data_IF_212818251980
#
_entry.id   IF_212818251980
#
_cell.length_a   1.000
_cell.length_b   1.000
_cell.length_c   1.000
_cell.angle_alpha   90.00
_cell.angle_beta   90.00
_cell.angle_gamma   90.00
#
_symmetry.space_group_name_H-M   'P 1'
#
loop_
_entity.id
_entity.type
_entity.pdbx_description
1 polymer ?
#
# COMPACT_ATOMS: atom_id res chain seq x y z
N UNK A 1 9.67 31.63 -32.31
CA UNK A 1 8.70 30.95 -33.18
C UNK A 1 8.05 32.19 -34.29
N UNK A 2 8.15 31.85 -35.52
CA UNK A 2 7.30 33.17 -36.36
C UNK A 2 5.54 32.15 -36.08
N UNK A 3 5.10 33.04 -36.12
CA UNK A 3 3.56 33.01 -36.21
C UNK A 3 3.06 32.31 -37.52
N UNK A 4 2.54 31.30 -37.97
CA UNK A 4 1.95 30.51 -39.25
C UNK A 4 0.59 30.97 -39.17
N UNK A 5 0.84 32.21 -39.64
CA UNK A 5 -0.35 32.85 -39.99
C UNK A 5 -0.67 33.21 -41.72
N UNK A 6 0.51 32.99 -42.49
CA UNK A 6 0.71 33.21 -43.79
C UNK A 6 0.29 32.19 -44.84
N UNK A 7 -1.01 31.68 -44.84
CA UNK A 7 -0.84 30.54 -45.77
C UNK A 7 -1.46 31.15 -46.80
N UNK A 8 -1.54 31.50 -48.06
CA UNK A 8 -1.81 32.28 -49.37
C UNK A 8 -3.16 31.76 -49.15
N UNK A 9 -4.91 32.13 -49.48
CA UNK A 9 -5.70 31.48 -49.70
C UNK A 9 -5.70 30.39 -50.73
N UNK A 10 -7.39 29.27 -49.84
CA UNK A 10 -7.41 28.20 -50.72
C UNK A 10 -7.44 28.74 -52.49
N UNK A 11 -6.85 28.49 -53.29
CA UNK A 11 -7.01 28.57 -54.95
C UNK A 11 -8.12 27.11 -54.93
N UNK A 12 -9.45 28.03 -55.37
CA UNK A 12 -10.65 27.41 -55.31
C UNK A 12 -10.41 26.80 -57.07
N UNK A 13 -10.55 25.19 -56.69
CA UNK A 13 -10.46 24.44 -57.75
C UNK A 13 -11.85 24.30 -58.90
N UNK A 14 -11.92 25.53 -58.44
CA UNK A 14 -13.06 26.08 -60.03
C UNK A 14 -12.52 27.35 -60.68
N UNK A 15 -11.70 27.41 -60.76
CA UNK A 15 -10.87 27.78 -61.99
C UNK A 15 -10.84 27.15 -63.29
N UNK A 16 -11.82 27.24 -64.01
CA UNK A 16 -12.06 26.47 -64.81
C UNK A 16 -10.73 27.01 -66.08
N UNK A 17 -10.08 25.85 -66.66
CA UNK A 17 -9.26 26.49 -67.88
C UNK A 17 -10.26 26.79 -68.69
N UNK A 18 -10.14 28.28 -69.18
CA UNK A 18 -11.17 28.80 -70.23
C UNK A 18 -10.70 28.54 -71.24
N UNK A 19 -11.58 27.55 -72.25
CA UNK A 19 -10.95 27.03 -72.85
C UNK A 19 -11.21 27.82 -74.29
N UNK A 20 -10.55 27.99 -74.39
CA UNK A 20 -10.66 29.55 -75.74
C UNK A 20 -9.84 28.60 -76.68
N UNK A 21 -10.44 27.87 -77.46
CA UNK A 21 -10.33 26.97 -78.40
C UNK A 21 -9.29 28.16 -79.28
N UNK A 22 -7.91 27.48 -80.31
CA UNK A 22 -6.95 28.05 -80.99
C UNK A 22 -8.07 27.92 -82.02
N UNK A 23 -8.70 29.35 -82.54
CA UNK A 23 -9.03 29.35 -83.90
C UNK A 23 -7.67 29.64 -84.76
N UNK A 24 -7.88 28.33 -85.57
CA UNK A 24 -6.49 27.94 -86.51
C UNK A 24 -6.72 28.52 -87.75
N UNK A 25 -7.69 29.00 -87.88
CA UNK A 25 -8.29 30.61 -89.31
C UNK A 25 -7.61 31.43 -88.70
N UNK A 26 -7.89 32.21 -87.88
CA UNK A 26 -7.25 33.56 -86.98
C UNK A 26 -5.62 33.48 -86.97
N UNK A 27 -5.36 32.46 -86.27
CA UNK A 27 -4.14 32.40 -86.46
C UNK A 27 -2.90 32.00 -87.60
N UNK A 28 -3.18 31.16 -88.43
CA UNK A 28 -2.72 30.80 -89.59
C UNK A 28 -2.74 32.72 -90.42
N UNK A 29 -3.70 33.14 -90.29
CA UNK A 29 -4.02 34.14 -91.02
C UNK A 29 -2.56 35.63 -90.29
N UNK A 30 -2.35 35.54 -88.83
CA UNK A 30 -1.89 36.59 -88.33
C UNK A 30 -0.43 35.78 -88.50
N UNK A 31 0.52 34.70 -88.66
CA UNK A 31 1.59 34.42 -89.48
C UNK A 31 1.62 34.68 -90.58
N UNK A 32 0.36 34.66 -91.45
CA UNK A 32 1.26 35.37 -93.12
C UNK A 32 1.08 36.65 -93.28
N UNK A 33 0.43 37.52 -91.92
CA UNK A 33 0.49 38.60 -91.94
C UNK A 33 2.30 39.05 -91.23
N UNK A 34 2.35 38.34 -90.74
CA UNK A 34 4.29 38.23 -90.06
C UNK A 34 5.16 37.45 -90.91
N UNK A 35 4.34 37.71 -92.71
CA UNK A 35 5.74 37.48 -93.41
C UNK A 35 5.95 35.73 -93.57
N UNK A 36 5.00 35.03 -92.76
CA UNK A 36 5.23 33.29 -92.90
C UNK A 36 4.72 32.89 -93.96
N UNK A 37 5.13 31.90 -95.03
CA UNK A 37 4.13 31.23 -95.77
C UNK A 37 3.09 30.49 -95.06
N UNK A 38 1.93 30.14 -95.79
CA UNK A 38 0.89 29.50 -95.33
C UNK A 38 0.76 28.16 -95.33
N UNK A 39 1.59 27.42 -96.06
CA UNK A 39 2.11 25.85 -95.60
C UNK A 39 3.15 25.84 -94.56
N UNK A 40 3.79 26.81 -93.80
CA UNK A 40 4.68 26.93 -93.08
C UNK A 40 3.82 27.33 -91.74
N UNK A 41 2.43 28.43 -91.87
CA UNK A 41 2.17 28.39 -90.67
C UNK A 41 0.64 27.66 -90.23
N UNK A 42 0.39 26.90 -91.63
CA UNK A 42 -0.74 25.43 -91.19
C UNK A 42 -0.11 24.38 -90.53
N UNK A 43 1.35 24.36 -90.53
CA UNK A 43 2.00 22.84 -89.94
C UNK A 43 2.22 23.88 -88.71
N UNK A 44 2.57 24.86 -88.27
CA UNK A 44 3.36 25.09 -87.42
C UNK A 44 1.80 25.10 -86.04
N UNK A 45 0.61 25.88 -86.61
CA UNK A 45 -0.67 25.50 -85.65
C UNK A 45 -1.09 24.54 -85.58
N UNK A 46 -1.09 23.31 -86.30
CA UNK A 46 -1.52 21.99 -86.30
C UNK A 46 -0.67 21.47 -85.06
N UNK A 47 0.81 21.82 -84.97
CA UNK A 47 1.45 21.04 -83.84
C UNK A 47 1.56 22.24 -82.98
N UNK A 48 0.85 22.96 -82.79
CA UNK A 48 0.80 23.71 -81.43
C UNK A 48 -1.01 23.24 -81.11
N UNK A 49 -2.12 22.80 -81.67
CA UNK A 49 -2.65 22.09 -81.46
C UNK A 49 -2.56 20.76 -80.70
N UNK A 50 -2.02 20.28 -81.50
CA UNK A 50 -1.57 18.93 -81.29
C UNK A 50 -0.99 18.79 -79.61
N UNK A 51 0.22 19.75 -79.83
CA UNK A 51 1.10 19.55 -78.12
C UNK A 51 -0.01 19.74 -76.96
N UNK A 52 -0.88 20.95 -77.34
CA UNK A 52 -1.83 21.13 -76.87
C UNK A 52 -2.99 20.11 -75.91
N UNK A 53 -3.59 18.87 -76.92
CA UNK A 53 -4.26 18.10 -76.93
C UNK A 53 -3.55 17.24 -75.84
N UNK A 54 -2.51 16.94 -76.03
CA UNK A 54 -1.48 16.18 -75.36
C UNK A 54 -1.71 16.98 -73.62
N UNK A 55 -1.16 17.95 -73.80
CA UNK A 55 -0.86 18.43 -72.54
C UNK A 55 -2.44 19.00 -71.63
N UNK A 56 -3.61 18.78 -71.90
CA UNK A 56 -5.16 18.76 -71.43
C UNK A 56 -5.66 17.90 -71.70
N UNK A 57 -4.92 16.46 -71.88
CA UNK A 57 -5.91 15.34 -71.50
C UNK A 57 -6.48 14.58 -70.36
N UNK A 58 -7.97 15.39 -69.65
CA UNK A 58 -8.17 15.42 -68.70
C UNK A 58 -7.60 14.02 -67.86
N UNK A 59 -7.09 12.94 -68.91
CA UNK A 59 -6.77 11.90 -67.98
C UNK A 59 -5.39 11.82 -67.21
N UNK A 60 -4.76 13.02 -67.26
CA UNK A 60 -3.63 13.42 -66.42
C UNK A 60 -3.94 13.64 -65.05
N UNK A 61 -5.05 13.84 -64.94
CA UNK A 61 -5.89 14.51 -63.74
C UNK A 61 -6.74 13.12 -63.02
N UNK A 62 -6.51 12.18 -63.19
CA UNK A 62 -7.56 11.09 -63.19
C UNK A 62 -6.74 10.00 -62.49
N UNK A 63 -5.26 10.23 -62.22
CA UNK A 63 -4.30 9.48 -60.92
C UNK A 63 -4.30 10.29 -59.78
N UNK A 64 -4.82 11.27 -59.77
CA UNK A 64 -4.73 12.34 -58.30
C UNK A 64 -5.65 12.00 -57.61
N UNK A 65 -5.85 11.84 -55.84
CA UNK A 65 -6.59 11.77 -55.11
C UNK A 65 -7.91 12.79 -55.27
N UNK A 66 -8.98 12.68 -55.34
CA UNK A 66 -10.23 13.51 -55.09
C UNK A 66 -10.67 13.72 -53.94
N UNK A 67 -11.54 14.63 -53.57
CA UNK A 67 -11.54 15.16 -52.39
C UNK A 67 -12.93 14.15 -51.69
N UNK A 68 -13.29 13.24 -52.66
CA UNK A 68 -14.33 12.00 -52.29
C UNK A 68 -13.28 11.22 -51.69
N UNK A 69 -12.14 10.72 -52.01
CA UNK A 69 -11.40 9.66 -51.87
C UNK A 69 -11.13 10.62 -50.58
N UNK A 70 -10.37 11.74 -49.79
CA UNK A 70 -10.16 11.92 -48.77
C UNK A 70 -11.57 12.11 -47.95
N UNK A 71 -12.24 12.25 -47.86
CA UNK A 71 -13.63 12.05 -47.10
C UNK A 71 -13.75 10.87 -46.58
N UNK A 72 -13.39 9.96 -46.74
CA UNK A 72 -13.12 8.92 -45.67
C UNK A 72 -11.81 8.81 -45.09
N UNK A 73 -11.25 9.71 -44.66
CA UNK A 73 -9.99 9.15 -44.16
C UNK A 73 -10.89 9.98 -42.28
N UNK A 74 -9.84 9.22 -41.47
CA UNK A 74 -10.40 9.86 -40.04
C UNK A 74 -10.04 11.64 -39.78
N UNK A 75 -10.64 12.12 -39.43
CA UNK A 75 -10.46 13.71 -39.15
C UNK A 75 -9.70 14.01 -37.73
N UNK A 76 -9.85 14.91 -37.68
CA UNK A 76 -9.22 15.67 -36.53
C UNK A 76 -10.14 15.27 -35.07
N UNK A 77 -11.57 15.53 -35.74
CA UNK A 77 -12.47 15.36 -34.94
C UNK A 77 -12.87 13.64 -34.45
N UNK A 78 -12.32 13.21 -35.58
CA UNK A 78 -12.79 11.81 -34.86
C UNK A 78 -11.55 11.12 -34.17
N UNK A 79 -10.95 11.84 -33.48
CA UNK A 79 -9.25 11.67 -32.52
C UNK A 79 -9.98 12.23 -31.04
N UNK A 80 -10.78 13.02 -31.11
CA UNK A 80 -10.96 13.64 -30.18
C UNK A 80 -12.11 12.68 -29.17
N UNK A 81 -12.81 11.37 -29.54
CA UNK A 81 -13.51 10.74 -28.89
C UNK A 81 -13.00 9.75 -28.31
N UNK A 82 -11.86 9.75 -28.40
CA UNK A 82 -10.67 8.91 -27.64
C UNK A 82 -10.10 9.10 -25.94
N UNK A 83 -10.16 8.19 -25.25
CA UNK A 83 -9.70 8.72 -24.15
C UNK A 83 -8.55 9.35 -24.08
N UNK A 84 -8.23 10.19 -23.47
CA UNK A 84 -6.92 11.35 -23.87
C UNK A 84 -6.02 10.78 -22.26
N UNK A 85 -5.42 11.06 -22.22
CA UNK A 85 -4.33 11.16 -20.86
C UNK A 85 -4.93 11.53 -19.43
N UNK A 86 -5.92 12.85 -19.91
CA UNK A 86 -6.30 13.41 -18.77
C UNK A 86 -7.65 12.42 -18.20
N UNK A 87 -8.43 11.91 -18.96
CA UNK A 87 -9.72 10.59 -18.58
C UNK A 87 -8.81 9.30 -17.74
N UNK A 88 -7.57 9.14 -18.13
CA UNK A 88 -7.15 8.24 -16.84
C UNK A 88 -6.18 8.79 -15.84
N UNK A 89 -6.54 9.64 -15.43
CA UNK A 89 -5.91 10.49 -14.50
C UNK A 89 -6.96 10.11 -13.41
N UNK A 90 -8.19 9.99 -13.62
CA UNK A 90 -8.69 9.52 -12.47
C UNK A 90 -9.10 8.48 -12.12
N UNK A 91 -8.47 7.60 -12.66
CA UNK A 91 -8.46 6.32 -12.38
C UNK A 91 -7.77 5.63 -10.94
N UNK A 92 -6.97 6.11 -10.59
CA UNK A 92 -5.71 5.33 -9.20
C UNK A 92 -4.60 6.62 -9.23
N UNK A 93 -5.04 7.45 -8.55
CA UNK A 93 -3.82 8.30 -8.15
C UNK A 93 -2.91 7.83 -7.00
N UNK A 94 -1.46 8.16 -7.18
CA UNK A 94 -0.58 7.63 -5.84
C UNK A 94 -1.15 7.86 -4.74
N UNK A 95 -1.86 8.75 -4.51
CA UNK A 95 -2.51 8.95 -2.92
C UNK A 95 -3.52 8.02 -2.74
N UNK A 96 -4.18 7.17 -3.81
CA UNK A 96 -5.08 6.33 -3.46
C UNK A 96 -4.82 5.12 -2.91
N UNK A 97 -3.27 4.60 -3.73
CA UNK A 97 -2.43 3.65 -3.08
C UNK A 97 -1.70 3.56 -1.78
N UNK A 98 -1.53 5.16 -1.34
CA UNK A 98 -0.94 5.60 -0.18
C UNK A 98 -2.29 4.68 1.07
N UNK A 99 -3.16 5.10 1.04
CA UNK A 99 -4.19 4.59 1.76
C UNK A 99 -4.03 3.00 2.11
N UNK A 100 -3.64 2.11 1.24
CA UNK A 100 -3.40 0.26 1.53
C UNK A 100 -2.19 0.47 2.36
N UNK A 101 -2.33 -0.58 3.12
CA UNK A 101 -1.21 -1.05 4.12
C UNK A 101 0.13 -0.53 3.20
N UNK A 102 1.09 0.06 3.89
CA UNK A 102 2.28 0.30 3.45
C UNK A 102 3.34 -1.02 3.37
N UNK A 103 4.36 -1.07 3.00
CA UNK A 103 5.67 -1.76 3.62
C UNK A 103 5.70 -1.22 4.85
N UNK A 104 5.92 -0.10 5.14
CA UNK A 104 5.80 0.48 6.48
C UNK A 104 5.14 -0.03 7.73
N UNK A 105 3.83 -0.43 7.40
CA UNK A 105 2.90 -0.91 8.25
C UNK A 105 3.35 -2.02 8.84
N UNK A 106 3.80 -2.74 7.63
CA UNK A 106 4.16 -3.95 7.34
C UNK A 106 5.73 -4.38 8.77
N UNK A 107 6.28 -3.17 8.37
CA UNK A 107 7.67 -3.34 8.96
C UNK A 107 7.41 -2.87 10.38
N UNK A 108 6.32 -2.03 10.88
CA UNK A 108 5.91 -1.58 12.45
C UNK A 108 5.19 -2.96 12.95
N UNK A 109 4.55 -4.07 12.37
CA UNK A 109 3.95 -5.23 12.66
C UNK A 109 4.79 -6.19 12.93
N UNK A 110 5.73 -6.55 11.88
CA UNK A 110 7.41 -7.10 12.40
C UNK A 110 7.83 -6.87 13.39
N UNK A 111 8.16 -5.75 13.33
CA UNK A 111 8.90 -5.55 14.74
C UNK A 111 8.02 -5.47 16.33
N UNK A 112 6.64 -5.26 16.00
CA UNK A 112 5.90 -5.53 17.11
C UNK A 112 5.92 -7.14 17.64
N UNK A 113 5.33 -7.73 16.96
CA UNK A 113 5.54 -9.01 16.62
C UNK A 113 6.92 -9.89 17.18
N UNK A 114 7.95 -9.50 17.23
CA UNK A 114 9.13 -9.75 17.29
C UNK A 114 9.53 -9.42 18.84
N UNK A 115 9.15 -8.11 19.00
CA UNK A 115 9.14 -7.35 20.51
C UNK A 115 8.11 -8.43 21.70
N UNK A 116 6.90 -9.00 21.08
CA UNK A 116 6.17 -10.11 21.82
C UNK A 116 6.61 -11.18 21.86
N UNK A 117 7.24 -11.55 20.74
CA UNK A 117 8.19 -13.11 20.73
C UNK A 117 9.45 -13.00 22.16
N UNK A 118 10.52 -11.88 22.33
CA UNK A 118 11.24 -11.79 23.04
C UNK A 118 10.39 -11.68 24.68
N UNK A 119 9.55 -10.61 24.59
CA UNK A 119 8.89 -10.68 25.65
C UNK A 119 8.44 -12.08 26.49
N UNK A 120 7.81 -13.37 25.43
CA UNK A 120 7.47 -14.30 25.51
C UNK A 120 8.40 -15.74 26.23
N UNK A 121 9.21 -15.22 25.18
CA UNK A 121 10.68 -16.05 25.67
C UNK A 121 10.97 -15.84 26.86
N UNK A 122 11.41 -14.30 27.03
CA UNK A 122 11.66 -14.22 28.80
C UNK A 122 10.82 -14.40 30.01
N UNK A 123 9.39 -14.42 29.63
CA UNK A 123 8.65 -15.25 30.24
C UNK A 123 8.89 -17.23 30.55
N UNK A 124 9.35 -17.02 29.55
CA UNK A 124 9.47 -18.98 29.11
C UNK A 124 11.00 -19.18 30.04
N UNK A 125 11.84 -18.15 30.42
CA UNK A 125 13.28 -18.36 31.01
C UNK A 125 12.82 -19.24 32.24
N UNK A 126 13.57 -19.80 32.68
CA UNK A 126 14.05 -20.83 34.49
C UNK A 126 14.52 -19.28 35.24
N UNK A 127 15.19 -18.35 34.70
CA UNK A 127 15.44 -17.32 35.36
C UNK A 127 14.16 -16.32 35.86
N UNK A 128 13.14 -16.04 35.21
CA UNK A 128 12.19 -15.40 35.63
C UNK A 128 11.42 -15.86 36.48
N UNK A 129 11.11 -17.59 36.28
CA UNK A 129 10.04 -18.57 37.28
C UNK A 129 10.90 -18.46 38.58
N UNK A 130 11.74 -18.41 38.34
CA UNK A 130 12.59 -18.62 39.73
C UNK A 130 13.07 -17.17 40.58
N UNK A 131 12.68 -15.99 40.29
CA UNK A 131 12.02 -14.94 40.61
C UNK A 131 10.82 -14.74 41.53
N UNK A 132 9.72 -15.87 41.20
CA UNK A 132 8.52 -15.77 41.63
C UNK A 132 8.46 -16.68 43.09
N UNK A 133 9.33 -17.48 42.81
CA UNK A 133 9.89 -18.85 44.26
C UNK A 133 10.82 -19.39 43.96
N UNK A 134 11.95 -19.56 44.46
CA UNK A 134 13.01 -20.38 44.64
C UNK A 134 12.45 -21.85 45.59
N UNK A 135 12.94 -22.41 45.45
CA UNK A 135 13.08 -23.90 46.44
C UNK A 135 13.25 -23.51 47.72
N UNK A 136 14.49 -22.27 47.97
CA UNK A 136 15.09 -22.42 48.91
C UNK A 136 13.13 -20.98 49.82
N UNK A 137 12.33 -20.48 48.80
CA UNK A 137 11.61 -20.16 49.38
C UNK A 137 10.65 -21.10 49.94
N UNK A 138 10.30 -21.89 49.18
CA UNK A 138 9.61 -23.17 49.38
C UNK A 138 9.85 -23.90 50.84
N UNK A 139 11.40 -24.43 51.06
CA UNK A 139 12.18 -24.53 52.13
C UNK A 139 12.06 -23.88 53.67
N UNK A 140 12.03 -22.62 53.56
CA UNK A 140 11.96 -21.54 54.51
C UNK A 140 10.69 -21.96 55.16
N UNK A 141 9.44 -22.31 54.35
CA UNK A 141 8.25 -22.46 55.60
C UNK A 141 8.37 -23.33 55.82
N UNK A 142 8.82 -23.41 57.36
CA UNK A 142 8.12 -23.95 58.23
C UNK A 142 9.23 -25.25 58.13
N UNK A 143 10.14 -25.57 58.57
CA UNK A 143 11.57 -26.42 58.31
C UNK A 143 11.05 -27.36 58.82
N UNK A 144 11.41 -28.92 59.10
CA UNK A 144 11.32 -30.05 60.09
C UNK A 144 12.47 -30.25 61.54
N UNK A 145 13.07 -29.00 61.07
CA UNK A 145 13.53 -28.40 62.26
C UNK A 145 13.33 -27.59 63.35
N UNK A 146 12.51 -26.55 62.87
CA UNK A 146 11.32 -25.64 63.66
C UNK A 146 10.34 -26.42 64.05
N UNK A 147 9.72 -27.38 63.43
CA UNK A 147 8.61 -28.50 63.73
C UNK A 147 9.33 -28.91 64.99
N UNK A 148 10.44 -29.61 65.42
CA UNK A 148 11.21 -30.35 66.18
C UNK A 148 11.53 -29.46 67.31
N UNK A 149 11.90 -28.08 66.87
CA UNK A 149 12.12 -26.97 68.54
C UNK A 149 10.80 -27.04 68.68
N UNK A 150 9.33 -26.63 68.26
CA UNK A 150 8.66 -26.66 68.82
C UNK A 150 7.91 -27.62 69.22
N UNK A 151 8.33 -29.04 69.01
CA UNK A 151 8.01 -30.31 69.76
C UNK A 151 8.57 -30.49 71.21
N UNK A 152 10.05 -29.95 70.90
CA UNK A 152 10.96 -30.16 72.29
C UNK A 152 10.27 -28.89 73.27
N UNK A 153 9.58 -27.67 72.80
CA UNK A 153 9.50 -26.51 73.52
C UNK A 153 8.28 -27.48 74.32
N UNK A 154 7.25 -27.91 73.31
CA UNK A 154 6.12 -28.49 74.17
C UNK A 154 6.10 -30.01 74.99
N UNK A 155 7.19 -30.47 74.89
CA UNK A 155 7.95 -31.94 75.84
C UNK A 155 8.55 -31.20 77.03
N UNK A 156 9.22 -30.16 76.90
CA UNK A 156 9.45 -29.97 78.17
C UNK A 156 8.62 -29.07 79.04
N UNK A 157 7.69 -28.51 78.22
CA UNK A 157 6.56 -27.35 79.22
C UNK A 157 5.96 -28.82 79.99
N UNK A 158 5.22 -30.00 78.79
CA UNK A 158 4.73 -30.71 79.55
C UNK A 158 5.17 -31.70 80.85
N UNK A 159 6.31 -31.33 81.00
CA UNK A 159 7.36 -32.16 82.09
C UNK A 159 7.22 -31.09 83.08
N UNK A 160 7.38 -29.91 82.87
CA UNK A 160 7.30 -29.02 83.79
C UNK A 160 6.07 -29.04 84.35
N UNK A 161 5.09 -29.09 83.73
CA UNK A 161 3.84 -29.23 83.93
C UNK A 161 3.00 -30.56 85.03
N UNK A 162 3.74 -31.60 84.47
CA UNK A 162 3.63 -32.70 85.48
C UNK A 162 4.22 -32.68 86.85
N UNK A 163 5.66 -32.06 86.96
CA UNK A 163 6.45 -31.83 88.34
C UNK A 163 5.63 -31.06 89.35
N UNK A 164 5.09 -29.49 88.42
CA UNK A 164 3.93 -28.97 89.31
C UNK A 164 3.41 -29.53 90.11
N UNK A 165 2.03 -30.35 89.35
CA UNK A 165 1.15 -31.06 89.64
C UNK A 165 1.74 -32.23 90.81
N UNK A 166 2.39 -32.65 90.63
CA UNK A 166 3.10 -33.67 91.98
C UNK A 166 3.68 -32.94 92.95
N UNK A 167 4.20 -31.85 92.69
CA UNK A 167 4.83 -31.09 94.13
C UNK A 167 3.71 -30.41 94.49
N UNK A 168 2.65 -30.14 93.89
CA UNK A 168 1.15 -29.52 94.80
C UNK A 168 0.39 -30.69 95.30
N UNK A 169 0.56 -31.87 94.82
CA UNK A 169 -0.30 -33.05 95.68
C UNK A 169 0.17 -33.58 96.40
N UNK A 170 1.59 -33.19 96.77
CA UNK A 170 2.32 -33.70 97.63
C UNK A 170 2.04 -32.75 98.65
N UNK A 171 2.17 -31.56 98.65
CA UNK A 171 2.12 -30.28 100.06
C UNK A 171 0.51 -30.25 100.30
N UNK A 172 -0.60 -30.49 99.49
CA UNK A 172 -1.87 -30.90 99.99
C UNK A 172 -1.73 -32.32 100.31
N UNK A 173 -1.37 -33.42 100.18
CA UNK A 173 -0.94 -34.75 101.34
C UNK A 173 -0.66 -33.97 102.81
N UNK A 174 0.60 -34.02 102.99
CA UNK A 174 1.45 -33.12 103.99
C UNK A 174 0.77 -31.91 104.77
N UNK A 175 -0.15 -30.99 104.08
CA UNK A 175 -1.08 -30.59 104.69
C UNK A 175 -2.34 -30.88 105.51
N UNK A 176 -3.17 -31.99 105.01
CA UNK A 176 -4.21 -32.74 105.12
C UNK A 176 -3.63 -33.67 106.69
N UNK A 177 -2.52 -34.29 106.47
CA UNK A 177 -2.03 -35.13 107.37
C UNK A 177 -1.45 -34.15 108.55
N UNK A 178 -0.92 -33.53 108.27
CA UNK A 178 -0.85 -32.18 109.57
C UNK A 178 -1.84 -31.21 110.38
N UNK A 179 -3.14 -31.58 109.61
CA UNK A 179 -4.53 -30.79 109.93
C UNK A 179 -5.50 -32.03 110.68
N UNK A 180 -5.22 -33.17 110.20
CA UNK A 180 -5.52 -34.23 110.66
C UNK A 180 -4.79 -34.63 112.04
N UNK A 181 -3.68 -34.73 112.52
CA UNK A 181 -2.67 -34.76 113.66
C UNK A 181 -3.18 -33.90 114.83
N UNK A 182 -3.55 -32.66 113.87
CA UNK A 182 -3.78 -30.98 115.14
C UNK A 182 -5.28 -31.42 115.66
N UNK A 183 -6.29 -31.79 115.09
CA UNK A 183 -7.49 -32.55 115.05
C UNK A 183 -7.56 -33.37 116.43
N UNK A 184 -6.54 -34.44 116.43
CA UNK A 184 -6.46 -35.80 117.00
C UNK A 184 -5.83 -35.08 118.56
N UNK A 185 -4.35 -34.49 117.88
CA UNK A 185 -4.12 -33.24 119.30
C UNK A 185 -4.98 -32.57 120.19
N UNK A 186 -6.08 -31.73 119.30
CA UNK A 186 -7.13 -30.71 120.08
C UNK A 186 -8.26 -31.99 120.81
N UNK A 187 -8.52 -33.32 120.26
CA UNK A 187 -9.37 -33.65 121.32
C UNK A 187 -8.76 -34.58 122.16
N UNK A 188 -7.80 -34.70 122.57
CA UNK A 188 -7.07 -35.12 123.58
C UNK A 188 -6.65 -33.85 125.15
N UNK A 189 -7.19 -32.51 124.49
CA UNK A 189 -6.94 -31.24 125.54
C UNK A 189 -8.37 -31.15 125.59
N UNK A 190 -9.44 -31.83 125.33
CA UNK A 190 -11.07 -31.61 125.44
C UNK A 190 -11.36 -33.11 126.64
#
# INVERSE_FOLDING_TARGET
MRKQSDLPHSLDAGDAVSYYPIDTHATVREFEAAGIETKQAEAIVKAMTWSRNDLVTKTDLSGFATKEDLAGFATKADLERFATKEDLAGFVTKADLERFATNEDLEELKTRLDALSAKMERFATKAYLEKFATKEDFERCATKEDLAVVRAEMAAMKSDLEKQISSAVIKMMICMISMSALIVGLMKYL
#
